data_IF_132506533965
#
_entry.id   IF_132506533965
#
_cell.length_a   1.000
_cell.length_b   1.000
_cell.length_c   1.000
_cell.angle_alpha   90.00
_cell.angle_beta   90.00
_cell.angle_gamma   90.00
#
_symmetry.space_group_name_H-M   'P 1'
#
loop_
_entity.id
_entity.type
_entity.pdbx_description
1 polymer ?
#
# COMPACT_ATOMS: atom_id res chain seq x y z
N UNK A 1 -21.28 8.36 3.76
CA UNK A 1 -21.33 9.17 2.38
C UNK A 1 -20.45 9.94 1.68
N UNK A 2 -19.90 10.52 0.93
CA UNK A 2 -18.97 10.84 0.24
C UNK A 2 -19.16 12.31 -0.08
N UNK A 3 -19.14 13.58 0.26
CA UNK A 3 -19.94 14.94 -0.73
C UNK A 3 -19.78 14.88 -2.27
N UNK A 4 -20.71 14.88 -2.43
CA UNK A 4 -20.79 15.18 -4.18
C UNK A 4 -19.56 15.99 -4.94
N UNK A 5 -19.40 17.11 -3.63
CA UNK A 5 -18.30 17.94 -4.03
C UNK A 5 -16.47 17.70 -4.16
N UNK A 6 -16.58 16.34 -3.12
CA UNK A 6 -15.14 15.97 -2.67
C UNK A 6 -15.30 15.22 -4.44
N UNK A 7 -15.98 14.05 -4.51
CA UNK A 7 -16.13 13.37 -5.76
C UNK A 7 -15.47 13.95 -6.64
N UNK A 8 -16.40 15.25 -7.25
CA UNK A 8 -15.90 16.24 -8.40
C UNK A 8 -14.71 16.30 -8.48
N UNK A 9 -14.04 16.72 -7.02
CA UNK A 9 -12.71 17.15 -7.35
C UNK A 9 -11.37 15.66 -7.33
N UNK A 10 -11.69 14.81 -6.87
CA UNK A 10 -10.96 13.63 -7.08
C UNK A 10 -10.98 13.17 -8.40
N UNK A 11 -12.53 13.52 -9.10
CA UNK A 11 -12.44 13.20 -10.61
C UNK A 11 -11.45 14.23 -11.29
N UNK A 12 -11.43 15.52 -11.21
CA UNK A 12 -10.36 16.31 -11.78
C UNK A 12 -8.88 15.94 -11.49
N UNK A 13 -8.60 16.02 -10.20
CA UNK A 13 -6.94 15.38 -10.05
C UNK A 13 -7.09 14.41 -10.65
N UNK A 14 -7.97 13.08 -10.85
CA UNK A 14 -7.37 12.03 -12.07
C UNK A 14 -7.20 12.57 -13.65
N UNK A 15 -8.07 13.30 -13.79
CA UNK A 15 -8.02 13.80 -15.53
C UNK A 15 -6.68 14.74 -15.28
N UNK A 16 -6.12 15.24 -14.60
CA UNK A 16 -4.74 15.67 -14.67
C UNK A 16 -3.42 14.68 -14.48
N UNK A 17 -3.69 13.63 -14.99
CA UNK A 17 -2.94 12.26 -14.14
C UNK A 17 -2.39 12.47 -13.01
N UNK A 18 -3.03 13.01 -12.22
CA UNK A 18 -2.56 12.65 -10.30
C UNK A 18 -3.31 11.30 -10.23
N UNK A 19 -2.46 10.37 -8.99
CA UNK A 19 -2.99 8.93 -8.45
C UNK A 19 -3.51 9.17 -7.28
N UNK A 20 -4.67 8.55 -7.15
CA UNK A 20 -4.89 8.45 -5.60
C UNK A 20 -5.06 7.15 -5.15
N UNK A 21 -4.50 7.23 -3.88
CA UNK A 21 -4.06 6.15 -3.12
C UNK A 21 -5.38 6.78 -1.55
N UNK A 22 -5.86 4.85 -1.93
CA UNK A 22 -6.66 5.05 -0.32
C UNK A 22 -5.66 4.52 0.84
N UNK A 23 -5.48 5.43 1.96
CA UNK A 23 -4.79 4.98 2.83
C UNK A 23 -5.94 3.93 4.23
N UNK A 24 -4.75 3.22 4.82
CA UNK A 24 -4.98 2.18 5.90
C UNK A 24 -6.26 1.56 5.86
N UNK A 25 -6.37 0.85 4.24
CA UNK A 25 -7.40 -0.10 3.74
C UNK A 25 -6.91 -1.60 5.09
N UNK A 26 -8.66 -1.53 5.36
CA UNK A 26 -8.94 -2.98 6.01
C UNK A 26 -9.26 -2.57 7.56
N UNK A 27 -8.65 -1.32 7.91
CA UNK A 27 -9.09 -0.62 8.98
C UNK A 27 -10.64 0.16 8.84
N UNK A 28 -11.22 0.34 9.79
CA UNK A 28 -12.26 0.88 10.36
C UNK A 28 -12.92 2.14 9.30
N UNK A 29 -12.34 2.87 8.32
CA UNK A 29 -12.81 4.09 7.32
C UNK A 29 -13.11 3.41 6.23
N UNK A 30 -12.37 2.59 6.03
CA UNK A 30 -12.08 1.87 4.25
C UNK A 30 -13.16 1.18 4.22
N UNK A 31 -13.71 0.76 3.06
CA UNK A 31 -14.51 -0.58 2.66
C UNK A 31 -14.30 -0.44 0.88
N UNK A 32 -15.27 -1.78 0.44
CA UNK A 32 -15.14 -1.95 -0.94
C UNK A 32 -15.93 -1.22 -1.57
N UNK A 33 -16.73 -0.77 -0.70
CA UNK A 33 -18.32 0.08 -1.75
C UNK A 33 -17.09 1.62 -2.32
N UNK A 34 -16.05 1.74 -1.05
CA UNK A 34 -15.55 3.33 -1.38
C UNK A 34 -14.35 2.77 -2.84
N UNK A 35 -14.06 1.79 -2.71
CA UNK A 35 -12.83 1.29 -3.98
C UNK A 35 -13.89 1.30 -5.21
N UNK A 36 -14.79 1.46 -5.15
CA UNK A 36 -15.98 0.90 -6.45
C UNK A 36 -16.63 2.62 -6.86
N UNK A 37 -16.63 3.81 -5.58
CA UNK A 37 -17.10 4.79 -6.00
C UNK A 37 -15.75 5.85 -6.43
N UNK A 38 -14.88 5.92 -5.82
CA UNK A 38 -13.58 6.56 -5.81
C UNK A 38 -12.90 6.07 -6.84
N UNK A 39 -12.04 6.78 -7.64
CA UNK A 39 -11.38 6.46 -8.55
C UNK A 39 -9.89 6.56 -8.16
N UNK A 40 -9.55 5.52 -7.10
CA UNK A 40 -8.15 4.98 -6.98
C UNK A 40 -7.28 4.60 -7.79
N UNK A 41 -5.98 4.85 -8.01
CA UNK A 41 -4.91 4.05 -8.44
C UNK A 41 -4.26 2.87 -8.05
N UNK A 42 -4.47 3.19 -6.33
CA UNK A 42 -3.64 2.52 -5.54
C UNK A 42 -4.49 2.45 -4.60
N UNK A 43 -4.36 1.10 -3.36
CA UNK A 43 -4.36 0.34 -2.49
C UNK A 43 -3.22 0.33 -1.09
N UNK A 44 -3.11 1.08 -0.27
CA UNK A 44 -2.44 0.91 0.60
C UNK A 44 -2.85 -0.10 1.63
N UNK A 45 -2.58 -1.10 2.10
CA UNK A 45 -3.10 -2.50 2.88
C UNK A 45 -2.75 -1.56 4.25
N UNK A 46 -3.34 -1.59 5.19
CA UNK A 46 -2.94 -1.32 6.94
C UNK A 46 -1.81 -2.00 7.55
N UNK A 47 -1.09 -1.63 7.97
CA UNK A 47 0.16 -1.99 9.04
C UNK A 47 -0.17 -3.30 9.58
N UNK A 48 -1.14 -3.46 10.13
CA UNK A 48 -2.00 -4.32 11.17
C UNK A 48 -1.83 -5.77 10.45
N UNK A 49 -2.16 -5.76 9.21
CA UNK A 49 -1.72 -6.76 8.50
C UNK A 49 -0.43 -7.01 8.48
N UNK A 50 0.43 -6.65 8.13
CA UNK A 50 1.83 -7.29 7.71
C UNK A 50 2.21 -7.87 9.93
N UNK A 51 2.07 -6.61 10.45
CA UNK A 51 2.09 -6.80 11.68
C UNK A 51 2.02 -8.34 11.96
N UNK A 52 1.61 -9.49 11.88
CA UNK A 52 1.02 -10.81 12.05
C UNK A 52 0.93 -11.50 11.01
N UNK A 53 1.47 -11.57 10.21
CA UNK A 53 2.07 -12.43 8.94
C UNK A 53 2.84 -13.46 8.88
N UNK A 54 3.52 -13.53 10.19
CA UNK A 54 4.31 -14.43 10.50
C UNK A 54 3.38 -15.48 11.05
N UNK A 55 2.47 -15.36 11.97
CA UNK A 55 1.65 -15.95 12.82
C UNK A 55 0.02 -16.25 11.88
N UNK A 56 -1.11 -16.41 12.66
CA UNK A 56 -2.21 -16.98 11.79
C UNK A 56 -2.29 -17.01 10.66
N UNK A 57 -2.33 -18.49 10.08
CA UNK A 57 -3.04 -17.73 8.36
C UNK A 57 -3.80 -16.94 7.56
N UNK A 58 -4.80 -16.47 8.31
CA UNK A 58 -5.41 -15.52 8.24
C UNK A 58 -4.80 -14.33 7.58
N UNK A 59 -3.82 -13.77 8.20
CA UNK A 59 -3.52 -12.27 8.26
C UNK A 59 -2.99 -12.03 6.47
N UNK A 60 -2.28 -13.45 6.04
CA UNK A 60 -1.56 -13.78 4.77
C UNK A 60 -3.01 -14.05 3.88
N UNK A 61 -3.62 -14.75 4.06
CA UNK A 61 -5.05 -14.93 3.91
C UNK A 61 -5.72 -13.39 3.18
N UNK A 62 -6.06 -12.65 4.00
CA UNK A 62 -6.30 -10.91 3.42
C UNK A 62 -5.50 -10.45 2.57
N UNK A 63 -4.27 -10.27 2.95
CA UNK A 63 -3.02 -10.05 1.72
C UNK A 63 -3.51 -10.57 0.83
N UNK A 64 -3.72 -11.73 0.70
CA UNK A 64 -3.51 -12.17 -1.10
C UNK A 64 -4.68 -11.59 -1.99
N UNK A 65 -5.84 -11.82 -0.65
CA UNK A 65 -6.77 -11.67 -1.84
C UNK A 65 -7.07 -9.97 -1.73
N UNK A 66 -6.46 -9.40 -1.10
CA UNK A 66 -6.30 -7.70 -1.35
C UNK A 66 -4.99 -7.60 -2.39
N UNK A 67 -3.93 -8.62 -2.97
CA UNK A 67 -3.45 -8.47 -3.85
C UNK A 67 -4.70 -8.92 -5.28
N UNK A 68 -5.05 -9.94 -5.14
CA UNK A 68 -5.71 -9.99 -6.24
C UNK A 68 -6.90 -8.66 -6.53
N UNK A 69 -7.83 -8.16 -5.51
CA UNK A 69 -8.99 -7.55 -5.55
C UNK A 69 -8.03 -6.24 -6.33
N UNK A 70 -6.97 -5.84 -5.81
CA UNK A 70 -6.17 -4.59 -6.41
C UNK A 70 -5.71 -4.95 -7.49
N UNK A 71 -5.36 -5.95 -8.30
CA UNK A 71 -5.24 -6.50 -9.95
C UNK A 71 -6.88 -6.00 -10.54
N UNK A 72 -7.69 -7.03 -10.13
CA UNK A 72 -9.02 -6.97 -10.47
C UNK A 72 -9.71 -5.22 -10.83
N UNK A 73 -9.10 -4.52 -9.67
CA UNK A 73 -9.81 -3.15 -9.76
C UNK A 73 -8.52 -2.24 -10.49
N UNK A 74 -7.67 -2.79 -11.44
CA UNK A 74 -6.78 -2.19 -11.90
C UNK A 74 -5.94 -1.11 -11.31
N UNK A 75 -5.58 -1.45 -9.72
CA UNK A 75 -5.11 -0.87 -8.68
C UNK A 75 -3.76 -1.32 -8.28
N UNK A 76 -2.70 -0.71 -7.63
CA UNK A 76 -1.67 -1.18 -7.56
C UNK A 76 -2.06 -1.51 -5.86
N UNK A 77 -1.09 -2.37 -5.41
CA UNK A 77 -1.21 -2.60 -3.64
C UNK A 77 0.29 -2.30 -3.34
N UNK A 78 -0.18 -1.49 -2.14
CA UNK A 78 1.07 -0.86 -1.07
C UNK A 78 0.98 -1.77 -0.20
N UNK A 79 1.96 -2.68 0.09
CA UNK A 79 1.62 -3.41 2.14
C UNK A 79 2.54 -2.45 2.59
N UNK A 80 2.65 -1.90 4.06
CA UNK A 80 2.61 -0.86 5.02
C UNK A 80 3.11 -2.30 6.38
N UNK A 81 4.01 -1.17 6.86
CA UNK A 81 4.47 -1.83 8.19
C UNK A 81 5.59 -2.90 7.91
N UNK A 82 6.56 -3.26 7.18
CA UNK A 82 7.37 -4.06 6.99
C UNK A 82 8.52 -3.65 7.44
N UNK A 83 8.89 -4.55 8.58
CA UNK A 83 9.92 -4.10 9.45
C UNK A 83 10.90 -5.20 9.94
N UNK A 84 10.50 -6.66 9.31
CA UNK A 84 11.54 -7.89 9.65
C UNK A 84 11.74 -8.34 7.99
N UNK A 85 13.05 -8.89 7.86
CA UNK A 85 13.54 -9.96 6.26
C UNK A 85 12.13 -10.97 6.31
N UNK A 86 12.12 -11.50 7.60
CA UNK A 86 10.44 -12.70 7.27
C UNK A 86 9.33 -12.11 6.60
N UNK A 87 8.97 -11.12 7.53
CA UNK A 87 7.78 -10.39 7.09
C UNK A 87 7.86 -9.80 5.33
N UNK A 88 8.92 -9.98 4.74
CA UNK A 88 9.69 -9.21 3.17
C UNK A 88 9.53 -10.06 3.06
N UNK A 89 10.71 -11.44 3.22
CA UNK A 89 9.95 -13.04 2.21
C UNK A 89 8.81 -13.75 2.00
N UNK A 90 7.79 -13.26 3.70
CA UNK A 90 6.39 -13.99 3.17
C UNK A 90 5.40 -13.25 1.97
N UNK A 91 5.57 -12.08 2.16
CA UNK A 91 4.98 -10.91 1.23
C UNK A 91 5.50 -11.00 -0.65
N UNK A 92 7.12 -11.29 -0.55
CA UNK A 92 7.40 -11.99 -2.00
C UNK A 92 6.92 -12.97 -2.12
N UNK A 93 6.79 -13.82 -1.34
CA UNK A 93 6.47 -15.19 -1.76
C UNK A 93 4.77 -15.24 -2.28
N UNK A 94 4.19 -14.36 -1.90
CA UNK A 94 3.30 -14.21 -2.08
C UNK A 94 2.37 -13.32 -3.50
N UNK A 95 3.94 -12.91 -4.22
CA UNK A 95 3.66 -11.86 -5.27
C UNK A 95 3.39 -10.52 -4.68
N UNK A 96 3.39 -9.76 -3.90
CA UNK A 96 3.36 -8.34 -3.74
C UNK A 96 4.97 -7.63 -4.40
N UNK A 97 4.71 -6.67 -4.65
CA UNK A 97 5.58 -6.16 -5.59
C UNK A 97 5.89 -4.55 -4.95
N UNK A 98 5.36 -4.07 -3.86
CA UNK A 98 5.57 -2.86 -3.41
C UNK A 98 5.06 -3.54 -2.07
N UNK A 99 6.52 -2.69 -1.16
CA UNK A 99 6.30 -2.52 0.04
C UNK A 99 7.05 -1.06 0.94
N UNK A 100 6.14 -0.93 2.14
CA UNK A 100 6.90 0.79 2.61
C UNK A 100 6.81 -0.07 4.29
N UNK A 101 8.30 0.58 4.75
CA UNK A 101 8.48 -0.10 5.96
C UNK A 101 9.31 0.27 6.75
N UNK A 102 10.29 0.02 7.77
CA UNK A 102 11.58 0.54 8.69
C UNK A 102 12.53 -0.37 7.75
N UNK A 103 11.95 -1.79 7.18
CA UNK A 103 13.29 -2.33 6.96
C UNK A 103 13.75 -1.77 5.50
N UNK A 104 12.73 -1.27 4.90
CA UNK A 104 13.03 -0.33 3.86
C UNK A 104 14.06 0.78 3.96
N UNK A 105 13.45 1.48 4.53
CA UNK A 105 13.91 2.61 5.00
C UNK A 105 12.67 3.08 5.98
N UNK A 106 13.85 4.20 7.42
CA UNK A 106 12.80 5.16 8.42
C UNK A 106 12.91 6.70 7.73
N UNK A 107 11.39 6.69 8.34
CA UNK A 107 11.13 8.32 7.79
C UNK A 107 12.61 8.59 8.95
N UNK A 108 12.88 9.77 7.93
CA UNK A 108 14.46 10.75 7.67
C UNK A 108 14.18 12.38 7.11
N UNK A 109 15.23 13.22 7.76
CA UNK A 109 15.45 14.59 7.43
C UNK A 109 15.92 14.24 5.70
N UNK A 110 15.26 16.34 5.34
CA UNK A 110 15.18 16.10 3.90
C UNK A 110 17.06 15.67 3.36
N UNK A 111 18.17 16.45 4.10
CA UNK A 111 19.52 16.03 4.03
C UNK A 111 20.04 14.44 3.88
N UNK A 112 19.44 13.71 4.76
CA UNK A 112 19.70 12.31 4.84
C UNK A 112 18.73 11.86 3.25
N UNK A 113 17.91 11.92 3.10
CA UNK A 113 16.81 11.56 2.35
C UNK A 113 17.52 12.09 0.89
N UNK A 114 18.29 12.81 0.08
CA UNK A 114 19.00 13.34 -0.92
C UNK A 114 20.16 12.33 -0.76
N UNK A 115 20.70 12.09 0.65
CA UNK A 115 21.97 10.98 0.22
C UNK A 115 21.62 9.51 -0.33
N UNK A 116 20.29 8.95 0.79
CA UNK A 116 19.93 7.75 0.47
C UNK A 116 19.61 7.63 -0.99
N UNK A 117 18.57 8.82 -1.72
CA UNK A 117 18.19 8.29 -3.06
C UNK A 117 19.14 8.06 -3.97
N UNK A 118 20.22 8.37 -3.46
CA UNK A 118 21.98 8.60 -4.70
C UNK A 118 22.45 6.91 -4.30
N UNK A 119 22.42 6.56 -3.13
CA UNK A 119 22.56 5.14 -3.36
C UNK A 119 21.47 4.19 -4.23
N UNK A 120 22.54 3.39 -4.41
CA UNK A 120 22.05 2.33 -5.41
C UNK A 120 20.84 1.15 -4.41
N UNK A 121 20.14 0.92 -4.89
CA UNK A 121 18.76 0.60 -4.02
C UNK A 121 18.76 -0.99 -4.00
N UNK A 122 18.90 -1.10 -2.32
CA UNK A 122 19.00 -2.16 -1.85
C UNK A 122 17.29 -3.19 -2.16
N UNK A 123 17.10 -4.50 -2.29
CA UNK A 123 16.31 -5.15 -2.77
C UNK A 123 15.38 -4.77 -1.47
N UNK A 124 15.43 -3.99 -0.89
CA UNK A 124 14.27 -4.23 0.72
C UNK A 124 13.51 -3.54 0.42
N UNK A 125 11.85 -3.91 0.68
CA UNK A 125 10.92 -3.63 0.79
C UNK A 125 10.49 -3.79 -1.00
N UNK A 126 10.75 -4.05 -2.16
CA UNK A 126 10.30 -4.68 -3.23
C UNK A 126 9.96 -3.42 -4.48
N UNK A 127 10.46 -3.51 -5.97
CA UNK A 127 10.33 -2.83 -6.42
C UNK A 127 10.06 -1.48 -6.73
#
# INVERSE_FOLDING_TARGET
MLALAALKTLNRLRLLGIRLSINDFGTGCSSLLRLCQVPFSEIKLAQEFTQFIDGPGHYRAVIRNTLVLAGNLGMQLVVEGIETAAQQDHLYEMGVQIGQGFLCAKPMAIDVFERWIQEPMTEACFQ
#
